data_IF_939439037111
#
_entry.id   IF_939439037111
#
_cell.length_a   1.000
_cell.length_b   1.000
_cell.length_c   1.000
_cell.angle_alpha   90.00
_cell.angle_beta   90.00
_cell.angle_gamma   90.00
#
_symmetry.space_group_name_H-M   'P 1'
#
loop_
_entity.id
_entity.type
_entity.pdbx_description
1 polymer ?
#
# COMPACT_ATOMS: atom_id res chain seq x y z
N UNK A 1 53.52 -19.54 -20.41
CA UNK A 1 52.39 -19.22 -19.02
C UNK A 1 51.92 -18.60 -19.43
N UNK A 2 50.92 -18.32 -19.88
CA UNK A 2 49.20 -19.21 -20.21
C UNK A 2 48.63 -18.44 -18.20
N UNK A 3 48.12 -18.26 -17.48
CA UNK A 3 46.61 -17.79 -18.37
C UNK A 3 46.39 -16.53 -18.18
N UNK A 4 45.61 -15.92 -18.42
CA UNK A 4 44.45 -15.14 -18.04
C UNK A 4 43.34 -15.41 -18.33
N UNK A 5 42.81 -16.01 -16.92
CA UNK A 5 41.32 -16.68 -17.42
C UNK A 5 40.30 -15.25 -17.20
N UNK A 6 40.29 -14.71 -18.27
CA UNK A 6 38.61 -13.70 -18.11
C UNK A 6 37.54 -14.72 -18.21
N UNK A 7 36.88 -14.83 -17.18
CA UNK A 7 36.25 -15.70 -16.42
C UNK A 7 35.10 -14.69 -17.48
N UNK A 8 34.14 -15.65 -18.66
CA UNK A 8 32.99 -15.10 -18.90
C UNK A 8 31.91 -14.19 -18.50
N UNK A 9 31.70 -13.51 -18.65
CA UNK A 9 30.49 -12.64 -17.71
C UNK A 9 29.44 -12.95 -18.10
N UNK A 10 29.06 -14.21 -17.46
CA UNK A 10 27.78 -14.81 -17.46
C UNK A 10 26.94 -13.47 -17.71
N UNK A 11 26.25 -13.98 -18.84
CA UNK A 11 24.89 -13.20 -19.59
C UNK A 11 23.97 -13.33 -18.15
N UNK A 12 23.76 -12.09 -17.90
CA UNK A 12 22.51 -12.09 -16.82
C UNK A 12 21.19 -11.90 -18.04
N UNK A 13 20.78 -13.50 -17.76
CA UNK A 13 19.32 -13.79 -18.16
C UNK A 13 18.86 -12.64 -17.97
N UNK A 14 18.55 -11.26 -18.74
CA UNK A 14 17.44 -10.41 -18.13
C UNK A 14 15.30 -11.40 -18.15
N UNK A 15 15.41 -10.84 -17.04
CA UNK A 15 13.68 -11.33 -17.05
C UNK A 15 13.08 -10.86 -17.48
N UNK A 16 11.92 -10.94 -18.49
CA UNK A 16 11.49 -10.49 -19.09
C UNK A 16 10.43 -9.70 -18.21
N UNK A 17 10.11 -7.90 -18.13
CA UNK A 17 9.51 -7.28 -17.72
C UNK A 17 7.82 -7.91 -17.83
N UNK A 18 7.22 -7.77 -16.86
CA UNK A 18 5.72 -8.53 -16.66
C UNK A 18 4.58 -7.30 -17.52
N UNK A 19 3.85 -8.11 -18.55
CA UNK A 19 3.09 -7.11 -18.80
C UNK A 19 2.11 -6.21 -18.09
N UNK A 20 2.34 -5.04 -18.56
CA UNK A 20 1.60 -3.62 -17.52
C UNK A 20 -0.17 -4.20 -17.60
N UNK A 21 -0.64 -4.62 -18.17
CA UNK A 21 -2.17 -4.77 -18.47
C UNK A 21 -2.73 -5.79 -17.60
N UNK A 22 -2.05 -6.50 -16.75
CA UNK A 22 -3.12 -7.56 -16.19
C UNK A 22 -3.82 -6.61 -15.16
N UNK A 23 -4.69 -6.98 -14.43
CA UNK A 23 -5.60 -6.29 -13.34
C UNK A 23 -4.93 -6.78 -11.91
N UNK A 24 -4.77 -5.98 -11.20
CA UNK A 24 -3.90 -6.04 -9.43
C UNK A 24 -5.61 -5.74 -9.09
N UNK A 25 -5.60 -6.88 -8.40
CA UNK A 25 -6.38 -6.14 -6.80
C UNK A 25 -5.46 -5.38 -6.05
N UNK A 26 -6.28 -4.15 -5.71
CA UNK A 26 -5.72 -3.29 -4.86
C UNK A 26 -6.71 -3.07 -3.60
N UNK A 27 -6.33 -2.84 -2.68
CA UNK A 27 -6.78 -2.69 -1.19
C UNK A 27 -6.45 -1.30 -0.72
N UNK A 28 -7.57 -0.57 -0.28
CA UNK A 28 -7.26 0.67 0.41
C UNK A 28 -7.60 0.32 2.23
N UNK A 29 -6.18 0.79 2.80
CA UNK A 29 -6.89 0.69 4.12
C UNK A 29 -6.43 2.20 5.28
N UNK A 30 -7.41 2.49 6.05
CA UNK A 30 -7.74 3.36 6.90
C UNK A 30 -7.39 3.02 8.21
N UNK A 31 -6.20 3.75 8.79
CA UNK A 31 -5.29 3.66 10.02
C UNK A 31 -6.34 4.13 10.77
N UNK A 32 -7.30 3.58 11.62
CA UNK A 32 -7.49 3.73 12.81
C UNK A 32 -7.62 4.06 14.11
N UNK A 33 -5.88 4.10 13.97
CA UNK A 33 -4.93 3.80 15.49
C UNK A 33 -5.47 2.28 16.40
N UNK A 34 -4.44 2.15 17.18
CA UNK A 34 -4.62 1.09 18.03
C UNK A 34 -5.85 0.69 19.27
N UNK A 35 -6.61 0.17 18.86
CA UNK A 35 -7.78 -0.41 20.02
C UNK A 35 -7.28 -0.98 21.28
N UNK A 36 -7.85 -0.71 22.66
CA UNK A 36 -7.40 -2.11 23.43
C UNK A 36 -8.29 -2.83 23.17
N UNK A 37 -8.25 -4.81 23.88
CA UNK A 37 -8.98 -5.78 23.64
C UNK A 37 -10.29 -5.62 24.15
N UNK A 38 -10.78 -4.43 25.26
CA UNK A 38 -11.66 -4.31 25.89
C UNK A 38 -12.50 -3.28 25.31
N UNK A 39 -12.07 -2.10 24.28
CA UNK A 39 -13.00 -1.25 23.25
C UNK A 39 -13.32 -2.44 22.18
N UNK A 40 -12.56 -3.42 21.68
CA UNK A 40 -12.78 -4.10 20.57
C UNK A 40 -13.81 -5.15 21.15
N UNK A 41 -13.76 -5.90 22.27
CA UNK A 41 -15.04 -6.79 22.66
C UNK A 41 -16.43 -5.73 23.47
N UNK A 42 -16.42 -4.52 23.22
CA UNK A 42 -17.24 -3.19 23.63
C UNK A 42 -18.05 -3.34 22.29
N UNK A 43 -17.02 -3.56 21.39
CA UNK A 43 -17.89 -3.03 19.62
C UNK A 43 -19.35 -3.64 19.18
N UNK A 44 -20.22 -2.76 19.16
CA UNK A 44 -21.25 -3.69 18.57
C UNK A 44 -22.05 -2.52 17.33
N UNK A 45 -23.14 -3.42 16.72
CA UNK A 45 -23.66 -2.44 16.53
C UNK A 45 -24.28 -1.08 16.50
N UNK A 46 -23.82 -0.03 15.62
CA UNK A 46 -24.28 1.58 16.21
C UNK A 46 -22.20 1.47 16.43
N UNK A 47 -21.56 1.27 16.97
CA UNK A 47 -20.38 1.65 17.63
C UNK A 47 -19.60 2.26 16.28
N UNK A 48 -18.96 3.85 16.73
CA UNK A 48 -18.19 4.34 15.89
C UNK A 48 -16.70 4.14 16.07
N UNK A 49 -16.20 3.63 15.16
CA UNK A 49 -14.50 3.87 15.69
C UNK A 49 -13.73 4.86 15.06
N UNK A 50 -12.96 5.73 15.89
CA UNK A 50 -12.29 6.85 15.52
C UNK A 50 -11.48 6.39 14.15
N UNK A 51 -10.90 7.66 13.45
CA UNK A 51 -9.91 7.33 12.89
C UNK A 51 -9.03 8.68 12.56
N UNK A 52 -8.03 8.21 12.73
CA UNK A 52 -7.36 9.75 13.80
C UNK A 52 -6.70 10.20 11.62
N UNK A 53 -6.94 11.63 11.91
CA UNK A 53 -6.55 12.54 10.74
C UNK A 53 -4.79 12.87 10.98
N UNK A 54 -4.51 12.84 9.32
CA UNK A 54 -3.29 13.26 9.23
C UNK A 54 -2.42 14.98 9.56
N UNK A 55 -1.21 15.16 9.32
CA UNK A 55 -0.84 16.04 9.81
C UNK A 55 -1.44 17.63 9.08
N UNK A 56 -2.63 16.82 7.95
CA UNK A 56 -2.78 18.09 7.24
C UNK A 56 -4.31 17.88 7.30
N UNK A 57 -4.61 17.64 8.54
CA UNK A 57 -6.16 17.48 8.97
C UNK A 57 -7.11 16.62 7.95
N UNK A 58 -6.56 15.55 7.08
CA UNK A 58 -7.14 14.24 6.12
C UNK A 58 -7.25 12.95 6.66
N UNK A 59 -7.96 12.01 6.03
CA UNK A 59 -7.69 10.90 6.27
C UNK A 59 -6.62 10.10 6.00
N UNK A 60 -5.73 9.65 6.48
CA UNK A 60 -4.53 8.74 5.83
C UNK A 60 -5.06 7.39 5.41
N UNK A 61 -4.28 7.03 4.51
CA UNK A 61 -4.54 5.49 4.02
C UNK A 61 -3.30 5.20 3.15
N UNK A 62 -3.36 3.59 3.48
CA UNK A 62 -2.08 2.72 2.18
C UNK A 62 -2.75 1.95 1.43
N UNK A 63 -2.31 2.01 0.40
CA UNK A 63 -2.44 0.92 -0.69
C UNK A 63 -1.67 0.02 -0.67
N UNK A 64 -2.50 -0.83 -0.95
CA UNK A 64 -1.69 -2.46 -1.01
C UNK A 64 -2.44 -3.09 -2.10
N UNK A 65 -1.10 -3.92 -2.55
CA UNK A 65 -1.57 -5.33 -3.75
C UNK A 65 -1.11 -6.40 -2.92
N UNK A 66 -1.98 -7.11 -3.15
CA UNK A 66 -1.74 -8.40 -2.81
C UNK A 66 -1.33 -8.59 -1.27
N UNK A 67 -1.91 -7.88 -0.45
CA UNK A 67 -1.03 -7.69 1.29
C UNK A 67 -0.14 -6.65 1.53
N UNK A 68 0.67 -6.38 0.52
CA UNK A 68 2.35 -5.77 -0.05
C UNK A 68 1.35 -4.23 -0.33
N UNK A 69 2.23 -3.35 1.25
CA UNK A 69 1.57 -1.91 0.68
C UNK A 69 2.27 -1.62 -0.29
N UNK A 70 2.21 -0.50 -0.79
CA UNK A 70 3.22 0.14 -2.26
C UNK A 70 2.85 1.55 -2.12
N UNK A 71 1.89 2.29 -1.91
CA UNK A 71 1.81 3.35 -1.35
C UNK A 71 1.04 4.21 -0.46
N UNK A 72 1.51 5.21 0.33
CA UNK A 72 0.64 5.98 0.81
C UNK A 72 -0.27 6.97 0.11
N UNK A 73 -1.21 7.54 0.65
CA UNK A 73 -1.74 9.19 0.40
C UNK A 73 -3.35 9.53 0.99
N UNK A 74 -4.33 10.37 0.76
CA UNK A 74 -4.68 10.91 1.77
C UNK A 74 -6.04 10.88 1.08
N UNK A 75 -7.45 10.17 1.81
CA UNK A 75 -8.60 10.14 1.40
C UNK A 75 -9.50 11.50 0.71
N UNK A 76 -9.78 11.45 -0.02
CA UNK A 76 -10.27 13.26 -0.46
C UNK A 76 -12.08 12.96 -1.30
N UNK A 77 -12.66 13.99 -1.25
CA UNK A 77 -13.63 14.02 -2.32
C UNK A 77 -13.81 14.17 -3.36
N UNK A 78 -14.27 13.49 -4.80
CA UNK A 78 -14.08 13.78 -5.61
C UNK A 78 -15.66 13.77 -5.96
N UNK A 79 -16.07 14.88 -6.80
CA UNK A 79 -17.68 14.97 -6.81
C UNK A 79 -18.65 14.31 -5.96
N UNK A 80 -19.18 13.95 -6.45
CA UNK A 80 -20.20 12.46 -5.52
C UNK A 80 -19.48 11.50 -5.28
N UNK A 81 -18.27 11.14 -5.16
CA UNK A 81 -17.54 10.42 -4.84
C UNK A 81 -16.55 10.32 -3.66
N UNK A 82 -15.11 9.19 -3.71
CA UNK A 82 -14.23 9.84 -3.20
C UNK A 82 -12.89 8.67 -3.63
N UNK A 83 -11.80 9.56 -3.65
CA UNK A 83 -10.73 8.98 -3.97
C UNK A 83 -9.56 9.08 -2.97
N UNK A 84 -8.16 8.83 -3.71
CA UNK A 84 -7.25 8.54 -2.78
C UNK A 84 -5.78 9.45 -3.89
N UNK A 85 -5.65 10.71 -3.14
CA UNK A 85 -4.56 11.50 -3.13
C UNK A 85 -3.34 10.92 -3.16
N UNK A 86 -2.81 10.58 -3.61
CA UNK A 86 -1.29 9.26 -3.71
C UNK A 86 -0.07 10.82 -2.83
N UNK A 87 0.26 10.35 -1.85
CA UNK A 87 1.31 10.98 -1.37
C UNK A 87 3.01 10.88 -2.40
N UNK A 88 4.14 11.11 -1.33
CA UNK A 88 5.41 10.91 -1.73
C UNK A 88 5.83 9.81 -0.85
#
# INVERSE_FOLDING_TARGET
>A
MQDLTERPAADAVATPSPDARFAVPVMIEIDAGALTLGDIQGLREGSVVPVDADEGGGIAVRLLASGRPFARGTLVSVGDAYGVLIGE
#
